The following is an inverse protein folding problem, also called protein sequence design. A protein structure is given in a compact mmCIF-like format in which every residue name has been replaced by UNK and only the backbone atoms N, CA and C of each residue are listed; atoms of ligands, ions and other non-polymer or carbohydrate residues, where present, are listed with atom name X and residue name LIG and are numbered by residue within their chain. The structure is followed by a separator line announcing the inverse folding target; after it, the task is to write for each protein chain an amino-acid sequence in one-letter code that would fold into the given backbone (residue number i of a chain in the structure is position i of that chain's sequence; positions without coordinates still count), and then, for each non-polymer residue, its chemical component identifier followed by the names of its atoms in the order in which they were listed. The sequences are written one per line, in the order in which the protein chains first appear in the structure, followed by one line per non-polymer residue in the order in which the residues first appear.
data_IF_106703626911
#
_entry.id   IF_106703626911
#
_cell.length_a   1.000
_cell.length_b   1.000
_cell.length_c   1.000
_cell.angle_alpha   90.00
_cell.angle_beta   90.00
_cell.angle_gamma   90.00
#
_symmetry.space_group_name_H-M   'P 1'
#
loop_
_entity.id
_entity.type
_entity.pdbx_description
1 polymer ?
#
# COMPACT_ATOMS: atom_id res chain seq x y z
N UNK A 1 33.88 -14.40 28.99
CA UNK A 1 35.01 -15.64 28.57
C UNK A 1 35.15 -17.05 29.40
N UNK A 2 34.14 -17.91 29.08
CA UNK A 2 33.67 -19.28 30.02
C UNK A 2 34.22 -19.97 28.38
N UNK A 3 35.51 -21.30 28.80
CA UNK A 3 35.37 -22.21 27.92
C UNK A 3 34.45 -23.28 28.22
N UNK A 4 33.77 -23.57 27.34
CA UNK A 4 32.99 -24.84 27.35
C UNK A 4 33.53 -26.07 26.35
N UNK A 5 34.99 -27.31 27.42
CA UNK A 5 35.42 -28.22 26.53
C UNK A 5 34.35 -29.30 27.40
N UNK A 6 33.05 -29.93 26.66
CA UNK A 6 32.18 -30.81 26.70
C UNK A 6 31.83 -32.02 26.17
N UNK A 7 31.91 -31.57 24.81
CA UNK A 7 31.53 -32.58 23.56
C UNK A 7 31.93 -32.92 22.74
N UNK A 8 32.68 -33.61 23.13
CA UNK A 8 34.22 -34.64 22.27
C UNK A 8 33.72 -35.97 22.50
N UNK A 9 32.71 -36.76 22.96
CA UNK A 9 32.65 -37.90 23.84
C UNK A 9 31.27 -38.61 23.56
N UNK A 10 30.32 -38.64 22.53
CA UNK A 10 29.64 -39.41 22.28
C UNK A 10 29.34 -39.24 20.60
N UNK A 11 30.36 -39.61 20.28
CA UNK A 11 30.08 -40.00 18.57
C UNK A 11 30.84 -41.00 17.76
N UNK A 12 31.16 -42.49 19.07
CA UNK A 12 32.03 -43.44 18.73
C UNK A 12 30.94 -45.04 18.38
N UNK A 13 29.32 -44.74 19.30
CA UNK A 13 28.69 -46.37 19.51
C UNK A 13 28.32 -46.48 18.05
N UNK A 14 27.93 -45.52 17.27
CA UNK A 14 26.35 -45.20 16.43
C UNK A 14 26.90 -46.49 14.85
N UNK A 15 27.90 -47.22 14.96
CA UNK A 15 28.94 -47.41 13.58
C UNK A 15 28.52 -49.33 13.13
N UNK A 16 28.29 -50.05 14.31
CA UNK A 16 27.98 -51.48 14.07
C UNK A 16 26.54 -52.09 13.44
N UNK A 17 25.73 -51.04 12.88
CA UNK A 17 23.97 -51.77 12.71
C UNK A 17 24.37 -51.27 10.90
N UNK A 18 25.88 -51.31 10.19
CA UNK A 18 25.61 -51.95 8.61
C UNK A 18 26.15 -53.02 8.30
N UNK A 19 24.88 -53.89 8.20
CA UNK A 19 25.34 -54.90 7.03
C UNK A 19 23.87 -56.26 7.20
N UNK A 20 23.17 -55.56 6.85
CA UNK A 20 21.69 -56.88 5.42
C UNK A 20 20.96 -55.47 4.95
N UNK A 21 21.87 -54.81 4.32
CA UNK A 21 21.12 -53.65 2.98
C UNK A 21 20.12 -54.68 2.06
N UNK A 22 19.33 -54.88 2.60
CA UNK A 22 17.81 -55.71 1.75
C UNK A 22 18.10 -54.94 0.17
N UNK A 23 18.27 -55.92 -0.53
CA UNK A 23 18.09 -55.00 -2.37
C UNK A 23 16.58 -54.42 -2.44
N UNK A 24 15.52 -54.96 -1.53
CA UNK A 24 14.40 -54.16 -1.50
C UNK A 24 14.50 -52.44 -1.21
N UNK A 25 15.33 -52.03 -0.25
CA UNK A 25 15.69 -50.74 0.80
C UNK A 25 15.76 -50.25 -0.57
N UNK A 26 17.28 -50.35 -1.52
CA UNK A 26 18.05 -49.78 -2.58
C UNK A 26 16.65 -49.49 -3.53
N UNK A 27 15.86 -50.42 -3.79
CA UNK A 27 14.74 -50.33 -5.09
C UNK A 27 13.73 -48.85 -4.37
N UNK A 28 13.69 -48.94 -3.74
CA UNK A 28 12.41 -48.25 -2.56
C UNK A 28 13.32 -46.54 -2.47
N UNK A 29 14.80 -46.57 -2.33
CA UNK A 29 15.33 -45.03 -2.29
C UNK A 29 15.27 -44.94 -4.03
N UNK A 30 15.62 -45.76 -4.78
CA UNK A 30 15.57 -45.64 -5.96
C UNK A 30 14.41 -44.67 -6.40
N UNK A 31 12.90 -45.34 -6.18
CA UNK A 31 11.68 -44.94 -6.53
C UNK A 31 11.52 -43.51 -5.76
N UNK A 32 11.88 -43.13 -4.38
CA UNK A 32 12.08 -41.72 -3.75
C UNK A 32 12.45 -40.88 -4.39
N UNK A 33 13.82 -41.46 -5.42
CA UNK A 33 14.50 -40.19 -5.88
C UNK A 33 13.38 -39.74 -7.13
N UNK A 34 13.08 -40.60 -7.75
CA UNK A 34 12.64 -40.40 -9.28
C UNK A 34 11.73 -39.91 -8.76
N UNK A 35 10.56 -40.06 -8.28
CA UNK A 35 9.24 -39.23 -7.44
C UNK A 35 9.67 -37.60 -7.28
N UNK A 36 10.83 -37.57 -6.55
CA UNK A 36 10.98 -35.94 -5.92
C UNK A 36 11.58 -35.24 -7.20
N UNK A 37 12.51 -36.41 -8.01
CA UNK A 37 12.92 -35.46 -9.16
C UNK A 37 11.43 -34.36 -10.27
N UNK A 38 10.86 -35.63 -10.21
CA UNK A 38 9.59 -35.11 -10.94
C UNK A 38 9.06 -33.94 -10.28
N UNK A 39 8.61 -34.40 -8.92
CA UNK A 39 8.02 -33.56 -8.10
C UNK A 39 8.62 -31.64 -7.94
N UNK A 40 10.27 -31.93 -7.90
CA UNK A 40 10.78 -30.86 -8.30
C UNK A 40 10.40 -30.25 -9.25
N UNK A 41 10.38 -30.91 -10.47
CA UNK A 41 10.66 -30.43 -11.63
C UNK A 41 9.05 -29.53 -12.00
N UNK A 42 8.40 -30.25 -11.77
CA UNK A 42 6.68 -30.13 -11.95
C UNK A 42 6.63 -28.49 -10.69
N UNK A 43 7.16 -28.57 -9.69
CA UNK A 43 7.69 -26.74 -8.88
C UNK A 43 7.89 -26.22 -9.79
N UNK A 44 9.03 -26.53 -10.24
CA UNK A 44 9.82 -25.25 -11.15
C UNK A 44 8.88 -24.68 -12.25
N UNK A 45 8.36 -25.90 -13.12
CA UNK A 45 7.38 -25.29 -14.22
C UNK A 45 6.41 -24.22 -13.49
N UNK A 46 5.47 -24.69 -12.39
CA UNK A 46 4.35 -23.61 -11.55
C UNK A 46 5.18 -22.48 -11.33
N UNK A 47 6.24 -22.54 -10.77
CA UNK A 47 7.19 -21.04 -10.67
C UNK A 47 6.89 -20.52 -11.56
N UNK A 48 7.52 -21.08 -12.99
CA UNK A 48 8.08 -20.21 -14.28
C UNK A 48 6.82 -19.49 -14.81
N UNK A 49 5.51 -20.55 -14.74
CA UNK A 49 4.09 -20.22 -15.24
C UNK A 49 3.64 -19.06 -14.25
N UNK A 50 3.48 -19.22 -12.98
CA UNK A 50 2.94 -18.12 -12.21
C UNK A 50 4.19 -16.39 -12.46
N UNK A 51 5.28 -16.63 -12.41
CA UNK A 51 6.49 -14.97 -12.76
C UNK A 51 5.90 -15.37 -14.40
N UNK A 52 5.45 -15.84 -15.01
CA UNK A 52 5.06 -15.33 -16.42
C UNK A 52 3.79 -14.88 -16.31
N UNK A 53 2.62 -15.22 -15.92
CA UNK A 53 1.30 -14.65 -15.42
C UNK A 53 1.41 -13.56 -14.88
N UNK A 54 1.98 -13.13 -14.24
CA UNK A 54 2.48 -11.86 -13.00
C UNK A 54 3.19 -11.00 -14.24
N UNK A 55 3.94 -11.24 -14.82
CA UNK A 55 4.95 -10.49 -16.06
C UNK A 55 4.05 -9.89 -17.27
N UNK A 56 3.06 -11.19 -17.17
CA UNK A 56 1.87 -10.57 -18.07
C UNK A 56 0.97 -9.62 -17.44
N UNK A 57 0.84 -10.09 -16.24
CA UNK A 57 -0.18 -9.16 -15.93
C UNK A 57 0.43 -7.59 -15.08
N UNK A 58 1.76 -7.46 -14.73
CA UNK A 58 1.70 -5.94 -14.51
C UNK A 58 2.14 -5.62 -16.28
N UNK A 59 2.74 -6.26 -17.53
CA UNK A 59 2.57 -5.17 -18.29
C UNK A 59 1.01 -4.94 -19.51
N UNK A 60 0.11 -5.93 -18.65
CA UNK A 60 -1.66 -5.06 -19.00
C UNK A 60 -1.64 -3.99 -18.14
N UNK A 61 -1.11 -4.02 -17.46
CA UNK A 61 -1.70 -2.35 -16.03
C UNK A 61 -1.16 -1.61 -16.50
N UNK A 62 0.50 -1.89 -16.44
CA UNK A 62 1.37 -0.60 -17.54
C UNK A 62 1.05 -0.14 -18.60
N UNK A 63 0.97 -1.29 -19.24
CA UNK A 63 0.59 -0.91 -21.16
C UNK A 63 0.27 -0.16 -21.52
N UNK A 64 -1.70 0.06 -20.26
CA UNK A 64 -2.64 0.69 -20.66
C UNK A 64 -2.59 1.96 -19.85
N UNK A 65 -1.25 2.67 -19.11
CA UNK A 65 -1.54 3.60 -18.70
C UNK A 65 -0.51 4.66 -19.46
N UNK A 66 -0.34 5.55 -20.07
CA UNK A 66 0.31 6.59 -20.55
C UNK A 66 0.54 6.05 -21.84
N UNK A 67 -0.31 6.14 -22.83
CA UNK A 67 0.37 7.24 -23.80
C UNK A 67 -1.21 8.44 -24.40
N UNK A 68 -1.34 8.51 -23.36
CA UNK A 68 -1.71 10.20 -22.92
C UNK A 68 -0.57 10.75 -23.25
N UNK A 69 -0.39 11.22 -24.83
CA UNK A 69 0.20 12.40 -24.92
C UNK A 69 0.69 13.71 -23.36
N UNK A 70 1.98 13.18 -23.51
CA UNK A 70 2.15 14.52 -22.36
C UNK A 70 1.34 15.90 -22.86
N UNK A 71 0.29 16.25 -21.94
CA UNK A 71 -0.25 17.45 -22.35
C UNK A 71 0.96 18.69 -23.21
N UNK A 72 0.76 19.50 -24.57
CA UNK A 72 1.72 19.89 -24.74
C UNK A 72 2.45 21.16 -24.04
N UNK A 73 1.78 21.61 -22.98
CA UNK A 73 2.19 22.51 -21.70
C UNK A 73 3.01 21.87 -20.73
N UNK A 74 2.89 20.47 -20.51
CA UNK A 74 4.33 20.09 -19.50
C UNK A 74 5.47 20.08 -20.82
N UNK A 75 4.98 19.60 -22.14
CA UNK A 75 6.27 19.58 -22.78
C UNK A 75 6.72 21.04 -23.29
N UNK A 76 6.28 22.17 -23.13
CA UNK A 76 6.74 23.25 -23.19
C UNK A 76 7.34 24.00 -22.15
N UNK A 77 6.68 23.60 -20.63
CA UNK A 77 7.10 23.96 -19.44
C UNK A 77 8.72 23.27 -19.43
N UNK A 78 8.47 22.00 -19.48
CA UNK A 78 9.74 20.94 -19.37
C UNK A 78 11.03 21.82 -20.46
N UNK A 79 10.71 22.09 -21.96
CA UNK A 79 11.87 23.23 -22.55
C UNK A 79 12.30 23.85 -21.87
N UNK A 80 11.60 24.99 -21.54
CA UNK A 80 11.52 26.11 -21.03
C UNK A 80 12.23 26.28 -19.79
N UNK A 81 11.79 25.30 -19.05
CA UNK A 81 12.74 24.90 -18.10
C UNK A 81 14.51 24.71 -18.31
N UNK A 82 14.58 23.76 -19.30
CA UNK A 82 15.67 22.80 -20.10
C UNK A 82 17.07 24.13 -20.47
N UNK A 83 15.80 25.15 -21.45
CA UNK A 83 16.65 26.47 -21.70
C UNK A 83 16.98 27.90 -20.41
N UNK A 84 16.56 27.39 -19.56
CA UNK A 84 16.75 28.60 -18.38
C UNK A 84 16.20 29.67 -18.28
N UNK A 85 14.90 29.57 -18.94
CA UNK A 85 13.84 30.40 -18.97
C UNK A 85 13.05 30.07 -17.59
N UNK A 86 12.83 31.81 -17.20
CA UNK A 86 12.31 30.99 -15.43
C UNK A 86 10.58 31.12 -16.35
N UNK A 87 9.91 29.98 -15.78
CA UNK A 87 8.89 29.48 -15.96
C UNK A 87 7.64 30.71 -15.37
N UNK A 88 7.70 31.16 -14.76
CA UNK A 88 6.81 32.48 -14.22
C UNK A 88 7.79 33.42 -15.04
N UNK A 89 6.75 34.26 -15.66
CA UNK A 89 7.52 35.67 -16.14
C UNK A 89 7.90 36.76 -14.83
N UNK A 90 9.13 37.12 -14.81
CA UNK A 90 9.54 38.07 -14.07
C UNK A 90 8.46 38.98 -14.49
N UNK A 91 7.96 39.24 -13.51
CA UNK A 91 6.84 40.43 -13.74
C UNK A 91 7.96 41.50 -12.72
N UNK A 92 8.91 42.40 -13.22
CA UNK A 92 9.24 43.57 -12.48
C UNK A 92 8.41 44.65 -12.33
N UNK A 93 7.29 43.97 -11.49
CA UNK A 93 6.30 45.32 -10.87
C UNK A 93 7.76 46.30 -10.18
N UNK A 94 8.58 46.91 -10.06
CA UNK A 94 9.37 47.47 -10.01
C UNK A 94 9.20 48.81 -8.71
N UNK A 95 7.61 48.57 -9.24
CA UNK A 95 6.64 49.74 -7.88
C UNK A 95 5.82 48.86 -6.96
N UNK A 96 5.72 49.71 -5.54
CA UNK A 96 4.52 48.95 -4.61
C UNK A 96 3.67 49.93 -5.15
N UNK A 97 2.06 49.14 -5.39
CA UNK A 97 0.72 49.64 -5.43
C UNK A 97 0.33 50.34 -4.11
N UNK A 98 0.94 50.27 -3.20
CA UNK A 98 0.81 50.62 -1.71
C UNK A 98 1.59 52.46 -1.98
N UNK A 99 2.67 52.42 -2.08
CA UNK A 99 3.33 53.37 -1.97
C UNK A 99 3.77 54.24 -3.18
N UNK A 100 3.83 53.56 -4.14
CA UNK A 100 4.19 54.03 -5.59
C UNK A 100 6.14 53.87 -5.62
N UNK A 101 6.58 53.58 -4.76
CA UNK A 101 8.04 53.26 -4.87
C UNK A 101 8.48 52.55 -5.30
N UNK A 102 9.72 52.18 -5.92
CA UNK A 102 10.44 51.19 -6.36
C UNK A 102 10.85 50.28 -5.34
N UNK A 103 10.65 49.39 -5.28
CA UNK A 103 11.02 48.10 -4.67
C UNK A 103 12.17 47.32 -4.55
N UNK A 104 13.27 47.67 -4.03
CA UNK A 104 14.52 46.70 -4.09
C UNK A 104 14.37 45.54 -3.32
N UNK A 105 14.99 44.68 -4.00
CA UNK A 105 15.03 43.05 -3.69
C UNK A 105 15.02 42.60 -2.58
N UNK A 106 15.28 43.49 -1.76
CA UNK A 106 15.98 42.59 -0.22
C UNK A 106 14.77 42.75 0.66
N UNK A 107 14.11 43.57 0.21
CA UNK A 107 12.26 43.91 0.71
C UNK A 107 11.15 43.85 0.35
N UNK A 108 11.42 43.22 -1.02
CA UNK A 108 10.16 42.89 -1.84
C UNK A 108 9.70 41.69 -0.77
N UNK A 109 8.17 41.37 -0.33
CA UNK A 109 7.27 40.30 -0.48
C UNK A 109 6.31 39.81 -1.35
N UNK A 110 6.62 39.00 -1.77
CA UNK A 110 5.17 38.23 -2.68
C UNK A 110 4.58 37.87 -1.83
N UNK A 111 3.14 38.05 -2.12
CA UNK A 111 1.88 37.18 -2.06
C UNK A 111 1.60 35.72 -2.82
N UNK A 112 1.13 35.16 -2.07
CA UNK A 112 0.87 34.11 -3.23
C UNK A 112 -0.40 34.03 -4.41
N UNK A 113 -0.86 35.07 -4.16
CA UNK A 113 -1.65 36.11 -5.72
C UNK A 113 -0.27 36.84 -6.69
N UNK A 114 0.46 36.79 -6.28
CA UNK A 114 1.93 37.05 -7.48
C UNK A 114 1.95 38.49 -7.19
N UNK A 115 1.25 39.59 -6.15
CA UNK A 115 1.76 40.73 -5.82
C UNK A 115 2.56 40.67 -4.81
N UNK A 116 3.42 41.78 -5.87
CA UNK A 116 4.47 41.94 -4.90
C UNK A 116 4.87 43.69 -4.36
N UNK A 117 4.69 43.70 -2.84
CA UNK A 117 5.45 45.40 -1.77
C UNK A 117 6.55 44.96 -1.16
N UNK A 118 6.82 46.20 -0.83
CA UNK A 118 7.46 46.86 0.08
C UNK A 118 7.03 45.79 1.83
N UNK A 119 7.86 45.08 2.35
CA UNK A 119 7.44 44.36 3.67
C UNK A 119 6.46 45.02 4.58
N UNK A 120 7.07 46.47 4.59
CA UNK A 120 6.35 47.45 5.76
C UNK A 120 5.27 48.21 5.02
N UNK A 121 5.30 48.50 3.88
CA UNK A 121 3.69 49.16 3.40
C UNK A 121 2.58 47.98 3.39
N UNK A 122 2.80 46.51 3.35
CA UNK A 122 1.57 45.58 2.93
C UNK A 122 1.81 45.26 4.94
N UNK A 123 2.32 44.95 5.46
CA UNK A 123 2.11 44.87 6.80
C UNK A 123 1.77 46.26 7.81
N UNK A 124 1.33 46.63 7.49
CA UNK A 124 1.16 48.33 7.63
C UNK A 124 -0.41 48.42 7.56
N UNK A 125 -0.87 48.10 6.38
CA UNK A 125 -2.20 48.12 5.68
C UNK A 125 -2.66 46.45 6.87
N UNK A 126 -1.67 45.78 6.85
CA UNK A 126 -2.16 44.55 7.19
C UNK A 126 -2.93 44.56 8.85
N UNK A 127 -2.26 45.31 9.48
CA UNK A 127 -1.90 46.00 11.32
C UNK A 127 -3.89 46.79 11.37
N UNK A 128 -3.66 47.79 10.33
CA UNK A 128 -4.64 49.11 9.70
C UNK A 128 -6.06 47.66 9.72
N UNK A 129 -5.81 46.74 8.92
CA UNK A 129 -6.99 46.09 8.75
C UNK A 129 -7.49 45.56 10.00
N UNK A 130 -6.75 44.48 10.51
CA UNK A 130 -6.72 43.73 11.73
C UNK A 130 -7.11 44.65 12.69
N UNK A 131 -6.89 45.98 12.80
CA UNK A 131 -7.28 46.78 13.94
C UNK A 131 -8.83 47.47 13.58
N UNK A 132 -8.90 48.34 12.53
CA UNK A 132 -10.47 48.55 11.90
C UNK A 132 -11.61 47.68 11.64
N UNK A 133 -11.18 46.74 11.08
CA UNK A 133 -12.05 45.34 10.66
C UNK A 133 -12.42 44.16 11.78
N UNK A 134 -11.02 43.98 11.84
CA UNK A 134 -10.73 42.70 13.27
C UNK A 134 -11.02 41.64 11.83
N UNK A 135 -11.08 41.41 10.60
CA UNK A 135 -10.44 40.86 9.83
C UNK A 135 -9.40 40.04 10.21
N UNK A 136 -8.80 38.64 10.16
CA UNK A 136 -7.68 38.18 10.24
C UNK A 136 -7.03 37.50 8.96
N UNK A 137 -8.34 37.49 7.92
CA UNK A 137 -7.84 36.85 6.93
C UNK A 137 -6.81 37.68 5.59
N UNK A 138 -6.57 38.97 5.68
CA UNK A 138 -5.43 39.57 5.84
C UNK A 138 -4.91 39.47 4.17
N UNK A 139 -5.99 40.58 3.53
CA UNK A 139 -6.40 40.01 1.69
C UNK A 139 -4.80 40.55 1.12
N UNK A 140 -5.00 40.86 0.38
CA UNK A 140 -3.94 41.64 -0.54
C UNK A 140 -4.62 42.50 -0.92
N UNK A 141 -3.85 44.17 -0.99
CA UNK A 141 -4.14 45.26 -1.36
C UNK A 141 -4.85 45.21 -2.50
N UNK A 142 -4.16 44.83 -3.69
CA UNK A 142 -4.60 44.53 -4.78
C UNK A 142 -5.79 44.27 -5.64
N UNK A 143 -5.64 42.35 -5.25
CA UNK A 143 -6.65 41.91 -5.91
C UNK A 143 -7.61 41.41 -4.54
N UNK A 144 -7.98 41.86 -3.23
CA UNK A 144 -8.91 41.45 -1.92
C UNK A 144 -8.01 39.71 -1.52
N UNK A 145 -7.27 39.20 -2.57
CA UNK A 145 -7.05 37.45 -2.58
C UNK A 145 -6.24 37.27 -0.98
N UNK A 146 -6.67 36.64 -0.25
CA UNK A 146 -6.14 36.46 0.94
C UNK A 146 -4.76 35.48 1.28
N UNK A 147 -3.64 36.61 1.44
CA UNK A 147 -2.29 36.27 1.56
C UNK A 147 -1.73 35.12 2.14
N UNK A 148 -2.69 34.47 3.62
CA UNK A 148 -1.92 32.73 3.94
C UNK A 148 -3.53 32.66 3.76
N UNK A 149 -2.96 31.07 3.50
CA UNK A 149 -4.22 30.43 3.94
C UNK A 149 -4.28 29.72 5.27
N UNK A 150 -5.00 30.21 6.17
CA UNK A 150 -5.45 29.91 7.39
C UNK A 150 -5.15 28.95 8.01
N UNK A 151 -3.85 28.41 9.17
CA UNK A 151 -3.73 26.85 9.73
C UNK A 151 -4.98 26.25 9.42
N UNK A 152 -6.33 26.94 10.06
CA UNK A 152 -7.60 26.42 10.01
C UNK A 152 -8.18 25.68 8.39
N UNK A 153 -8.05 26.71 7.47
CA UNK A 153 -7.97 26.23 6.12
C UNK A 153 -7.77 24.98 5.49
N UNK A 154 -6.07 24.89 6.11
CA UNK A 154 -4.83 23.75 5.84
C UNK A 154 -5.43 22.74 5.94
N UNK A 155 -6.29 22.91 8.03
CA UNK A 155 -6.44 21.90 8.79
C UNK A 155 -7.81 20.99 8.54
N UNK A 156 -8.54 22.07 7.93
CA UNK A 156 -10.17 21.23 7.10
C UNK A 156 -9.71 20.67 5.87
N UNK A 157 -9.29 21.51 4.98
CA UNK A 157 -8.59 20.61 3.35
C UNK A 157 -7.69 19.19 4.67
N UNK A 158 -7.16 19.73 5.28
CA UNK A 158 -6.19 17.89 5.64
C UNK A 158 -7.43 16.60 6.16
N UNK A 159 -8.79 17.26 6.99
CA UNK A 159 -9.51 16.58 7.16
C UNK A 159 -10.29 15.91 6.01
N UNK A 160 -11.01 16.81 5.24
CA UNK A 160 -11.59 16.79 4.32
C UNK A 160 -10.92 15.82 3.24
N UNK A 161 -9.38 15.81 3.22
CA UNK A 161 -8.80 14.49 2.48
C UNK A 161 -8.61 13.22 2.71
N UNK A 162 -8.68 13.09 4.57
CA UNK A 162 -8.68 11.89 5.25
C UNK A 162 -9.81 11.04 5.11
N UNK A 163 -10.90 12.35 5.27
CA UNK A 163 -12.74 11.82 5.19
C UNK A 163 -12.58 11.21 3.69
N UNK A 164 -12.46 11.47 2.50
CA UNK A 164 -11.96 11.37 1.21
C UNK A 164 -11.37 9.84 1.26
N UNK A 165 -10.29 9.43 1.58
CA UNK A 165 -9.61 8.40 1.61
C UNK A 165 -9.97 7.33 2.89
N UNK A 166 -10.71 7.65 3.26
CA UNK A 166 -11.46 6.51 4.58
C UNK A 166 -12.83 6.59 3.81
N UNK A 167 -13.38 7.08 2.83
CA UNK A 167 -14.76 7.02 1.81
C UNK A 167 -14.03 6.03 1.43
N UNK A 168 -12.68 6.38 0.16
CA UNK A 168 -12.47 5.81 -1.16
C UNK A 168 -11.81 4.45 -0.50
N UNK A 169 -11.63 4.17 0.37
CA UNK A 169 -10.73 2.46 1.09
C UNK A 169 -11.99 1.68 1.85
N UNK A 170 -12.63 2.79 2.08
CA UNK A 170 -14.34 1.96 2.61
C UNK A 170 -15.16 1.15 1.45
N UNK A 171 -15.32 2.21 0.45
CA UNK A 171 -16.00 1.96 -0.81
C UNK A 171 -14.78 0.60 -1.92
N UNK A 172 -13.39 0.83 -1.57
CA UNK A 172 -12.74 -0.25 -2.52
C UNK A 172 -12.76 -1.79 -1.74
N UNK A 173 -13.05 -1.45 0.02
CA UNK A 173 -12.73 -2.57 0.38
C UNK A 173 -14.43 -3.96 0.28
N UNK A 174 -15.51 -2.93 0.22
CA UNK A 174 -17.00 -3.09 -0.22
C UNK A 174 -16.78 -3.93 -1.71
N UNK A 175 -16.09 -3.40 -2.27
CA UNK A 175 -15.92 -3.91 -3.51
C UNK A 175 -14.94 -5.45 -3.91
N UNK A 176 -13.92 -5.51 -3.21
CA UNK A 176 -13.00 -6.64 -2.79
C UNK A 176 -14.33 -7.50 -2.34
N UNK A 177 -15.01 -7.36 -1.42
CA UNK A 177 -15.75 -8.72 -0.17
C UNK A 177 -16.83 -8.78 -1.30
N UNK A 178 -17.28 -8.18 -2.12
CA UNK A 178 -18.70 -8.65 -3.48
C UNK A 178 -17.44 -9.23 -4.36
N UNK A 179 -16.42 -8.84 -5.06
CA UNK A 179 -16.20 -9.74 -6.04
C UNK A 179 -15.48 -11.25 -5.38
N UNK A 180 -15.45 -11.14 -4.11
CA UNK A 180 -15.15 -12.65 -3.26
C UNK A 180 -16.48 -13.38 -3.06
N UNK A 181 -17.22 -12.98 -2.56
CA UNK A 181 -18.63 -13.20 -3.20
C UNK A 181 -19.15 -14.03 -3.90
N UNK A 182 -19.18 -13.36 -5.20
CA UNK A 182 -19.40 -13.67 -6.81
C UNK A 182 -18.50 -14.51 -6.95
N UNK A 183 -17.32 -14.93 -6.88
CA UNK A 183 -16.13 -15.90 -6.97
C UNK A 183 -16.24 -16.79 -6.05
N UNK A 184 -16.55 -17.13 -5.00
CA UNK A 184 -17.33 -18.29 -4.04
C UNK A 184 -18.53 -19.11 -4.86
N UNK A 185 -19.58 -17.85 -5.40
CA UNK A 185 -20.82 -18.54 -5.37
C UNK A 185 -20.51 -19.14 -6.98
N UNK A 186 -19.72 -18.70 -7.95
CA UNK A 186 -19.38 -19.08 -8.99
C UNK A 186 -18.79 -20.81 -9.08
N UNK A 187 -17.50 -20.79 -7.43
CA UNK A 187 -17.31 -21.95 -7.27
C UNK A 187 -17.92 -23.05 -6.62
N UNK A 188 -19.10 -22.67 -6.06
CA UNK A 188 -20.04 -23.24 -6.39
C UNK A 188 -20.90 -23.77 -6.88
N UNK A 189 -21.44 -23.63 -7.84
CA UNK A 189 -21.71 -24.12 -8.79
C UNK A 189 -21.44 -25.24 -9.67
N UNK A 190 -19.85 -25.37 -10.00
CA UNK A 190 -19.01 -26.03 -10.20
C UNK A 190 -19.13 -27.08 -9.78
N UNK A 191 -19.36 -27.45 -8.60
CA UNK A 191 -18.70 -28.47 -7.26
C UNK A 191 -20.05 -29.58 -7.38
N UNK A 192 -21.59 -28.87 -7.81
CA UNK A 192 -22.88 -29.82 -7.83
C UNK A 192 -23.13 -30.98 -8.84
N UNK A 193 -21.80 -30.78 -9.85
CA UNK A 193 -22.29 -31.86 -11.10
C UNK A 193 -22.18 -33.14 -10.85
N UNK A 194 -21.22 -33.49 -9.72
CA UNK A 194 -20.11 -34.90 -10.41
C UNK A 194 -20.43 -35.77 -9.42
N UNK A 195 -21.21 -35.46 -7.82
CA UNK A 195 -21.75 -36.62 -6.88
C UNK A 195 -23.25 -36.57 -6.50
N UNK A 196 -23.52 -37.83 -7.85
CA UNK A 196 -24.67 -38.43 -7.92
C UNK A 196 -24.24 -40.13 -7.82
N UNK A 197 -23.07 -40.36 -6.88
CA UNK A 197 -22.27 -41.64 -6.66
C UNK A 197 -22.77 -41.83 -5.44
N UNK A 198 -23.37 -42.95 -5.27
CA UNK A 198 -23.56 -43.84 -4.34
C UNK A 198 -23.56 -43.85 -2.86
N UNK A 199 -24.50 -43.38 -1.88
CA UNK A 199 -24.35 -43.54 -0.48
C UNK A 199 -24.69 -45.56 -0.56
N UNK A 200 -23.42 -45.90 0.02
CA UNK A 200 -23.01 -46.83 0.88
C UNK A 200 -21.64 -46.96 1.68
N UNK A 201 -21.88 -47.24 2.67
CA UNK A 201 -20.71 -47.30 4.23
C UNK A 201 -20.70 -45.62 5.04
N UNK A 202 -20.67 -45.28 6.04
CA UNK A 202 -20.83 -46.18 6.80
C UNK A 202 -19.36 -46.22 7.61
N UNK A 203 -18.45 -44.83 7.75
CA UNK A 203 -17.16 -45.21 8.49
C UNK A 203 -17.12 -44.35 9.30
N UNK A 204 -15.88 -45.00 9.70
CA UNK A 204 -15.70 -45.12 11.33
C UNK A 204 -15.58 -43.63 12.57
N UNK A 205 -15.56 -42.88 11.31
CA UNK A 205 -15.25 -41.35 12.02
C UNK A 205 -15.97 -41.01 12.75
N UNK A 206 -17.69 -41.02 12.22
CA UNK A 206 -18.75 -40.93 12.91
C UNK A 206 -19.00 -41.10 14.27
N UNK A 207 -18.20 -42.43 14.86
CA UNK A 207 -18.24 -42.71 15.91
C UNK A 207 -17.33 -41.93 17.15
N UNK A 208 -16.16 -41.73 16.70
CA UNK A 208 -15.51 -40.45 17.72
C UNK A 208 -15.74 -39.33 17.87
N UNK A 209 -16.87 -38.71 16.73
CA UNK A 209 -17.39 -37.51 17.05
C UNK A 209 -18.71 -37.58 18.10
N UNK A 210 -19.36 -38.78 18.58
CA UNK A 210 -20.16 -38.80 19.66
C UNK A 210 -19.37 -39.03 20.80
N UNK A 211 -18.45 -39.72 20.85
CA UNK A 211 -17.67 -39.70 22.19
C UNK A 211 -17.15 -38.87 22.79
N UNK A 212 -16.62 -37.82 22.00
CA UNK A 212 -16.24 -35.97 22.23
C UNK A 212 -17.54 -35.31 22.84
N UNK A 213 -18.36 -35.74 23.00
CA UNK A 213 -19.68 -34.75 23.56
C UNK A 213 -20.30 -35.31 24.60
N UNK A 214 -20.03 -36.13 24.69
CA UNK A 214 -20.08 -36.85 26.41
C UNK A 214 -19.57 -36.40 27.48
N UNK A 215 -18.43 -35.81 27.59
CA UNK A 215 -17.59 -35.61 28.73
C UNK A 215 -17.40 -34.29 29.24
N UNK A 216 -18.82 -33.51 29.10
CA UNK A 216 -18.71 -31.90 29.75
C UNK A 216 -19.74 -31.91 30.32
N UNK A 217 -20.13 -33.43 31.44
CA UNK A 217 -21.07 -32.84 32.41
C UNK A 217 -20.39 -33.01 33.10
N UNK A 218 -19.76 -32.00 34.31
CA UNK A 218 -19.44 -31.62 36.24
C UNK A 218 -18.14 -30.85 35.75
N UNK A 219 -18.43 -29.54 36.50
CA UNK A 219 -17.62 -28.91 37.84
C UNK A 219 -18.52 -26.97 37.52
N UNK A 220 -19.47 -27.19 38.18
CA UNK A 220 -20.21 -26.12 38.66
C UNK A 220 -19.57 -26.35 40.10
N UNK A 221 -18.58 -26.01 40.36
CA UNK A 221 -18.52 -25.14 41.71
C UNK A 221 -17.69 -24.29 41.20
N UNK A 222 -18.16 -22.92 42.43
CA UNK A 222 -18.36 -22.40 43.83
C UNK A 222 -17.35 -21.60 43.72
N UNK A 223 -17.34 -20.59 43.86
CA UNK A 223 -16.55 -19.02 44.39
C UNK A 223 -17.08 -17.84 44.53
N UNK A 224 -17.48 -17.67 46.14
CA UNK A 224 -18.36 -16.62 46.70
C UNK A 224 -17.30 -15.16 46.65
#
# INVERSE_FOLDING_TARGET
MPKNSSTLRECQEVSSHRSRGSLGGLLKQVQLFATSKAELAQRKSLRSKVELAAKQKVEQLCGREHETQEPEDLIAAKRAVSSGVPLRPQRPSGECAICGEKIEAKHLKRLPCEHSFHFVCIDEFHRQKMRKEKDMSLPCYTCKAPSHRSINVLADERRARREAEAEAAARAAAQEEAARAEAAAAAGAAGRRTHSVTRRRGGALAALARAAQGGAAGSEEGGA
#
